data_IF_158102983743
#
_entry.id   IF_158102983743
#
_cell.length_a   1.000
_cell.length_b   1.000
_cell.length_c   1.000
_cell.angle_alpha   90.00
_cell.angle_beta   90.00
_cell.angle_gamma   90.00
#
_symmetry.space_group_name_H-M   'P 1'
#
loop_
_entity.id
_entity.type
_entity.pdbx_description
1 polymer ?
#
# COMPACT_ATOMS: atom_id res chain seq x y z
N UNK A 1 52.89 -34.57 -6.06
CA UNK A 1 54.30 -34.02 -5.68
C UNK A 1 53.92 -32.68 -4.49
N UNK A 2 54.46 -32.99 -3.32
CA UNK A 2 54.26 -31.57 -2.25
C UNK A 2 53.35 -31.06 -2.53
N UNK A 3 53.09 -30.87 -0.71
CA UNK A 3 53.26 -30.44 0.89
C UNK A 3 53.61 -29.55 1.12
N UNK A 4 53.49 -28.99 2.41
CA UNK A 4 53.78 -28.01 3.20
C UNK A 4 52.57 -27.48 3.52
N UNK A 5 51.84 -27.75 5.22
CA UNK A 5 51.88 -27.76 6.50
C UNK A 5 52.35 -26.68 6.90
N UNK A 6 51.40 -26.29 7.91
CA UNK A 6 51.00 -25.42 9.28
C UNK A 6 51.64 -23.99 9.52
N UNK A 7 51.04 -23.50 10.59
CA UNK A 7 51.46 -23.35 11.52
C UNK A 7 49.92 -22.29 12.41
N UNK A 8 49.94 -22.98 13.51
CA UNK A 8 49.21 -22.74 14.56
C UNK A 8 49.01 -21.24 15.22
N UNK A 9 48.63 -20.33 15.83
CA UNK A 9 48.84 -18.84 16.80
C UNK A 9 47.69 -19.16 17.27
N UNK A 10 47.96 -19.42 18.69
CA UNK A 10 46.68 -18.95 19.79
C UNK A 10 47.28 -18.22 20.90
N UNK A 11 46.45 -16.98 20.96
CA UNK A 11 47.36 -16.03 22.20
C UNK A 11 45.79 -15.45 22.77
N UNK A 12 45.89 -16.30 23.90
CA UNK A 12 45.07 -16.11 25.19
C UNK A 12 45.58 -15.09 25.85
N UNK A 13 44.79 -13.71 26.24
CA UNK A 13 45.80 -12.83 27.29
C UNK A 13 44.49 -12.52 27.98
N UNK A 14 44.16 -13.30 29.74
CA UNK A 14 43.56 -12.63 30.64
C UNK A 14 43.99 -11.43 31.52
N UNK A 15 43.75 -10.18 31.58
CA UNK A 15 44.10 -9.75 32.83
C UNK A 15 42.54 -9.60 33.55
N UNK A 16 42.92 -10.43 34.52
CA UNK A 16 41.94 -9.72 35.76
C UNK A 16 42.61 -8.47 36.37
N UNK A 17 41.30 -7.04 36.85
CA UNK A 17 42.43 -6.63 37.47
C UNK A 17 41.16 -6.51 39.15
N UNK A 18 41.23 -6.89 40.03
CA UNK A 18 40.33 -6.24 40.87
C UNK A 18 40.73 -5.01 41.79
N UNK A 19 40.39 -4.33 42.41
CA UNK A 19 40.87 -3.19 43.13
C UNK A 19 39.08 -2.93 44.32
N UNK A 20 39.26 -3.66 45.46
CA UNK A 20 38.48 -2.85 46.73
C UNK A 20 38.71 -1.38 46.98
N UNK A 21 37.60 -0.64 47.14
CA UNK A 21 37.33 -0.46 48.65
C UNK A 21 36.61 0.76 48.70
N UNK A 22 35.92 0.93 49.43
CA UNK A 22 35.25 1.66 50.71
C UNK A 22 33.96 2.31 50.62
N UNK A 23 32.91 2.01 51.24
CA UNK A 23 31.82 2.39 51.87
C UNK A 23 31.31 3.72 51.90
N UNK A 24 30.12 3.91 51.33
CA UNK A 24 28.79 4.81 51.17
C UNK A 24 27.46 4.13 50.68
N UNK A 25 26.81 3.97 51.38
CA UNK A 25 25.71 3.82 51.08
C UNK A 25 25.37 4.99 50.03
N UNK A 26 24.41 4.88 48.84
CA UNK A 26 23.82 5.46 47.75
C UNK A 26 22.67 5.38 48.11
N UNK A 27 21.32 5.55 48.54
CA UNK A 27 20.34 6.10 48.53
C UNK A 27 20.07 5.23 46.99
N UNK A 28 19.17 4.81 46.89
CA UNK A 28 18.47 4.05 45.73
C UNK A 28 17.52 4.70 44.83
N UNK A 29 18.21 5.81 44.22
CA UNK A 29 17.32 6.82 42.93
C UNK A 29 16.87 5.04 42.42
N UNK A 30 15.38 5.36 42.38
CA UNK A 30 14.58 4.66 41.52
C UNK A 30 14.71 5.51 39.93
N UNK A 31 16.08 4.91 39.24
CA UNK A 31 15.79 5.77 37.96
C UNK A 31 14.14 5.30 37.53
N UNK A 32 13.05 5.79 37.46
CA UNK A 32 11.99 5.48 36.60
C UNK A 32 12.80 6.26 35.49
N UNK A 33 12.80 4.65 34.24
CA UNK A 33 12.91 4.95 33.12
C UNK A 33 11.57 4.82 32.67
N UNK A 34 11.21 6.32 32.29
CA UNK A 34 10.33 6.84 31.64
C UNK A 34 10.31 5.86 30.18
N UNK A 35 9.72 4.97 30.38
CA UNK A 35 9.51 4.43 28.39
C UNK A 35 8.93 5.70 28.17
N UNK A 36 9.13 6.71 27.22
CA UNK A 36 8.84 7.15 26.43
C UNK A 36 8.19 5.90 25.21
N UNK A 37 7.35 5.76 25.61
CA UNK A 37 6.30 4.92 24.53
C UNK A 37 5.98 5.84 23.56
N UNK A 38 7.11 6.05 22.87
CA UNK A 38 6.46 7.04 21.43
C UNK A 38 5.71 6.26 20.39
N UNK A 39 4.42 6.91 20.94
CA UNK A 39 3.31 6.56 20.17
C UNK A 39 3.80 6.51 18.84
N UNK A 40 3.83 5.30 17.87
CA UNK A 40 3.92 5.40 16.55
C UNK A 40 3.13 6.26 15.61
N UNK A 41 3.96 6.38 14.60
CA UNK A 41 3.29 7.44 13.18
C UNK A 41 3.26 6.60 12.64
N UNK A 42 1.80 6.08 12.34
CA UNK A 42 2.03 5.73 10.83
C UNK A 42 1.73 6.55 9.30
N UNK A 43 2.26 5.88 8.28
CA UNK A 43 2.94 6.70 7.23
C UNK A 43 1.63 6.35 5.93
N UNK A 44 1.03 7.01 5.41
CA UNK A 44 -0.13 6.63 4.47
C UNK A 44 0.32 6.88 3.30
N UNK A 45 0.35 6.64 1.85
CA UNK A 45 0.54 7.51 0.62
C UNK A 45 -1.09 6.84 -0.21
N UNK A 46 -1.29 7.95 -0.34
CA UNK A 46 -2.68 8.26 -1.24
C UNK A 46 -2.23 9.16 -2.63
N UNK A 47 -3.21 9.16 -3.28
CA UNK A 47 -3.16 9.76 -4.77
C UNK A 47 -3.62 11.12 -4.48
N UNK A 48 -3.77 11.89 -5.81
CA UNK A 48 -4.45 13.20 -5.73
C UNK A 48 -5.82 12.88 -5.08
N UNK A 49 -6.48 12.21 -5.94
CA UNK A 49 -7.84 12.12 -5.72
C UNK A 49 -8.44 11.58 -4.45
N UNK A 50 -7.35 10.99 -3.97
CA UNK A 50 -8.26 10.31 -2.39
C UNK A 50 -7.26 11.11 -1.56
N UNK A 51 -6.07 11.64 -1.89
CA UNK A 51 -5.55 12.46 -0.40
C UNK A 51 -7.01 13.02 0.52
N UNK A 52 -7.63 13.96 0.33
CA UNK A 52 -8.51 14.91 0.94
C UNK A 52 -9.20 13.97 2.04
N UNK A 53 -9.54 12.72 1.56
CA UNK A 53 -10.37 11.81 1.98
C UNK A 53 -9.90 10.99 3.24
N UNK A 54 -8.33 10.80 2.95
CA UNK A 54 -8.03 9.60 3.62
C UNK A 54 -7.32 10.71 4.62
N UNK A 55 -6.86 11.86 4.49
CA UNK A 55 -6.43 12.70 5.68
C UNK A 55 -7.77 12.92 6.23
N UNK A 56 -9.12 13.36 6.15
CA UNK A 56 -9.70 13.78 7.27
C UNK A 56 -10.29 12.32 8.22
N UNK A 57 -10.32 11.12 7.22
CA UNK A 57 -10.51 9.58 7.86
C UNK A 57 -9.07 9.52 9.16
N UNK A 58 -7.91 9.63 8.97
CA UNK A 58 -6.41 9.52 9.29
C UNK A 58 -6.73 10.95 10.58
N UNK A 59 -7.36 11.61 10.66
CA UNK A 59 -7.69 12.85 11.18
C UNK A 59 -8.71 12.04 12.92
N UNK A 60 -9.52 11.37 12.02
CA UNK A 60 -10.95 10.86 12.44
C UNK A 60 -10.18 9.54 13.84
N UNK A 61 -9.26 9.13 12.64
CA UNK A 61 -8.85 7.53 13.48
C UNK A 61 -7.81 8.47 14.71
N UNK A 62 -7.02 9.20 14.69
CA UNK A 62 -5.84 9.94 15.36
C UNK A 62 -7.06 10.17 16.89
N UNK A 63 -7.86 10.80 16.50
CA UNK A 63 -8.63 11.27 17.62
C UNK A 63 -9.32 10.17 18.36
N UNK A 64 -9.51 9.23 17.65
CA UNK A 64 -10.33 8.40 18.29
C UNK A 64 -9.12 7.33 18.99
N UNK A 65 -8.15 7.31 18.49
CA UNK A 65 -6.72 5.79 19.06
C UNK A 65 -6.06 6.34 19.87
N UNK A 66 -5.63 7.89 19.29
CA UNK A 66 -4.10 8.37 19.87
C UNK A 66 -3.16 8.34 18.54
N UNK A 67 -2.92 7.84 18.08
CA UNK A 67 -2.18 6.56 17.13
C UNK A 67 -2.01 8.03 15.91
N UNK A 68 -0.84 8.25 15.94
CA UNK A 68 -0.63 9.87 14.84
C UNK A 68 -0.94 8.66 13.52
N UNK A 69 -1.60 9.96 12.53
CA UNK A 69 -1.30 9.24 11.35
C UNK A 69 -0.64 10.59 10.58
N UNK A 70 0.37 10.37 9.42
CA UNK A 70 0.44 10.98 8.06
C UNK A 70 0.51 10.55 7.16
N UNK A 71 -0.47 11.67 6.12
CA UNK A 71 -0.84 10.77 4.91
C UNK A 71 0.08 12.11 4.26
N UNK A 72 0.78 11.22 2.94
CA UNK A 72 1.69 11.74 1.97
C UNK A 72 1.25 11.68 0.81
N UNK A 73 0.56 13.00 -0.01
CA UNK A 73 -0.19 12.65 -1.39
C UNK A 73 1.33 12.18 -1.85
N UNK A 74 0.85 11.22 -3.59
CA UNK A 74 1.86 10.82 -4.81
C UNK A 74 0.97 10.71 -5.36
N UNK A 75 1.53 10.76 -6.78
CA UNK A 75 1.27 10.88 -7.81
C UNK A 75 0.98 9.68 -8.70
N UNK A 76 -0.01 9.13 -8.68
CA UNK A 76 -1.45 7.53 -8.98
C UNK A 76 -0.62 7.02 -10.08
N UNK A 77 0.36 7.51 -10.67
CA UNK A 77 1.61 6.97 -12.12
C UNK A 77 2.93 6.43 -11.50
N UNK A 78 3.25 6.82 -10.13
CA UNK A 78 4.40 6.81 -9.85
C UNK A 78 4.60 5.97 -8.65
N UNK A 79 3.60 5.85 -7.81
CA UNK A 79 3.68 5.56 -6.68
C UNK A 79 3.71 3.95 -6.36
N UNK A 80 3.19 3.28 -7.07
CA UNK A 80 3.71 1.70 -7.05
C UNK A 80 5.27 1.25 -7.59
N UNK A 81 5.74 1.95 -8.52
CA UNK A 81 7.59 2.32 -8.49
C UNK A 81 8.23 2.51 -7.00
N UNK A 82 7.51 3.66 -6.58
CA UNK A 82 8.41 4.61 -5.12
C UNK A 82 8.01 3.60 -4.32
N UNK A 83 7.11 3.04 -3.88
CA UNK A 83 6.41 1.84 -2.90
C UNK A 83 7.41 0.80 -3.23
N UNK A 84 7.63 0.61 -4.37
CA UNK A 84 8.70 -0.63 -4.25
C UNK A 84 10.04 -0.61 -3.97
N UNK A 85 10.42 0.60 -4.59
CA UNK A 85 11.95 1.11 -4.20
C UNK A 85 12.31 1.25 -2.99
N UNK A 86 10.99 2.27 -2.18
CA UNK A 86 11.21 2.43 -0.37
C UNK A 86 10.94 1.39 0.23
N UNK A 87 10.42 0.99 -0.09
CA UNK A 87 9.64 -0.14 1.39
C UNK A 87 10.94 -0.89 1.77
N UNK A 88 11.66 -1.64 0.71
CA UNK A 88 12.82 -2.14 1.27
C UNK A 88 14.21 -1.46 2.18
N UNK A 89 14.24 -0.26 1.82
CA UNK A 89 15.24 0.53 2.75
C UNK A 89 14.42 0.93 3.34
N UNK A 90 13.43 0.75 4.14
CA UNK A 90 12.98 1.39 4.80
C UNK A 90 12.33 2.81 4.92
N UNK A 91 12.16 3.40 4.11
CA UNK A 91 11.73 4.56 3.77
C UNK A 91 10.92 4.85 3.07
N UNK A 92 9.80 3.57 3.13
CA UNK A 92 8.35 3.65 2.08
C UNK A 92 7.52 3.99 3.72
N UNK A 93 5.74 3.92 2.87
CA UNK A 93 4.97 3.98 4.28
C UNK A 93 4.38 2.55 4.84
N UNK A 94 3.87 2.78 5.87
CA UNK A 94 2.90 1.55 6.37
C UNK A 94 2.16 1.40 5.53
N UNK A 95 1.16 1.79 5.01
CA UNK A 95 0.05 1.74 4.23
C UNK A 95 0.33 2.18 2.45
N UNK A 96 -0.25 1.79 1.79
CA UNK A 96 -0.77 2.69 0.44
C UNK A 96 -1.94 2.60 0.04
N UNK A 97 -2.69 3.56 -0.92
CA UNK A 97 -3.89 3.53 -1.00
C UNK A 97 -4.02 3.65 -2.58
N UNK A 98 -4.36 2.13 -3.27
CA UNK A 98 -4.09 2.31 -4.70
C UNK A 98 -5.24 1.25 -5.64
N UNK A 99 -5.04 1.28 -6.40
CA UNK A 99 -6.14 0.31 -7.29
C UNK A 99 -5.55 -1.07 -7.09
N UNK A 100 -5.92 -2.21 -6.86
CA UNK A 100 -5.50 -3.67 -7.06
C UNK A 100 -4.79 -4.49 -8.32
N UNK A 101 -5.02 -3.88 -9.02
CA UNK A 101 -4.23 -4.40 -10.40
C UNK A 101 -2.93 -4.61 -10.38
N UNK A 102 -2.41 -4.00 -9.23
CA UNK A 102 -0.63 -3.51 -8.89
C UNK A 102 -0.21 -4.90 -8.16
N UNK A 103 -1.52 -5.45 -7.39
CA UNK A 103 -0.87 -6.13 -5.71
C UNK A 103 -0.39 -7.37 -6.15
N UNK A 104 -0.14 -8.19 -7.66
CA UNK A 104 0.11 -9.57 -7.94
C UNK A 104 1.92 -8.60 -7.88
N UNK A 105 2.55 -7.96 -8.68
CA UNK A 105 3.57 -7.19 -8.89
C UNK A 105 4.22 -7.46 -7.12
N UNK A 106 3.26 -6.36 -6.37
CA UNK A 106 3.80 -6.03 -4.88
C UNK A 106 4.23 -7.26 -4.17
N UNK A 107 3.05 -8.17 -4.56
CA UNK A 107 3.39 -9.59 -3.49
C UNK A 107 4.34 -10.66 -4.15
N UNK A 108 5.10 -10.01 -5.50
CA UNK A 108 6.06 -11.22 -5.82
C UNK A 108 7.49 -10.17 -5.47
N UNK A 109 7.52 -8.69 -5.38
CA UNK A 109 8.72 -8.07 -4.90
C UNK A 109 8.46 -8.51 -3.00
N UNK A 110 7.87 -8.60 -2.68
CA UNK A 110 7.87 -9.14 -1.09
C UNK A 110 7.52 -7.96 -0.75
N UNK A 111 6.96 -6.60 -1.31
CA UNK A 111 6.88 -5.20 -0.22
C UNK A 111 5.36 -5.11 0.78
N UNK A 112 4.26 -5.85 0.40
CA UNK A 112 3.26 -6.21 0.96
C UNK A 112 3.20 -7.37 2.12
N UNK A 113 2.24 -7.47 3.24
CA UNK A 113 2.40 -8.35 4.12
C UNK A 113 0.52 -8.71 3.97
N UNK A 114 0.54 -9.65 4.32
CA UNK A 114 -0.61 -10.56 4.39
C UNK A 114 -1.29 -9.78 6.00
N UNK A 115 -2.78 -9.45 5.54
CA UNK A 115 -3.75 -8.75 6.04
C UNK A 115 -4.97 -10.14 6.68
N UNK A 116 -5.10 -10.40 7.89
CA UNK A 116 -6.56 -10.95 8.25
C UNK A 116 -7.30 -10.03 8.38
N UNK A 117 -8.36 -10.18 7.51
CA UNK A 117 -9.68 -9.62 7.56
C UNK A 117 -10.92 -9.76 8.48
N UNK A 118 -10.66 -11.36 9.17
CA UNK A 118 -11.36 -11.40 9.92
C UNK A 118 -13.00 -11.75 9.92
N UNK A 119 -13.68 -10.98 11.06
CA UNK A 119 -15.08 -11.14 11.12
C UNK A 119 -15.65 -10.00 9.68
N UNK A 120 -14.71 -8.66 8.99
CA UNK A 120 -14.98 -7.87 8.62
C UNK A 120 -14.86 -8.31 6.81
N UNK A 121 -14.47 -9.88 6.83
CA UNK A 121 -14.72 -10.01 5.71
C UNK A 121 -15.99 -10.75 4.89
N UNK A 122 -16.80 -11.03 5.86
CA UNK A 122 -18.29 -10.92 5.44
C UNK A 122 -19.16 -9.58 5.01
N UNK A 123 -18.57 -8.42 5.32
CA UNK A 123 -19.39 -6.72 5.35
C UNK A 123 -18.91 -6.35 4.34
N UNK A 124 -17.67 -6.92 2.88
CA UNK A 124 -17.19 -6.85 2.00
C UNK A 124 -18.02 -7.52 0.56
N UNK A 125 -17.84 -6.72 -0.70
CA UNK A 125 -18.36 -7.46 -1.77
C UNK A 125 -17.26 -8.48 -2.10
N UNK A 126 -17.98 -10.18 -2.19
CA UNK A 126 -17.10 -11.59 -2.96
C UNK A 126 -15.80 -10.69 -3.71
N UNK A 127 -16.27 -9.82 -4.42
CA UNK A 127 -15.08 -9.57 -5.94
C UNK A 127 -14.50 -8.60 -5.28
N UNK A 128 -14.29 -7.91 -4.21
CA UNK A 128 -13.67 -6.95 -3.76
C UNK A 128 -12.50 -7.58 -2.89
N UNK A 129 -12.92 -8.80 -1.67
CA UNK A 129 -12.25 -9.36 -1.37
C UNK A 129 -11.33 -10.27 -2.70
N UNK A 130 -12.16 -10.96 -3.55
CA UNK A 130 -11.17 -11.77 -4.41
C UNK A 130 -10.15 -10.73 -4.92
N UNK A 131 -10.07 -9.35 -5.31
CA UNK A 131 -9.17 -8.25 -5.47
C UNK A 131 -8.09 -7.97 -5.49
N UNK A 132 -8.17 -8.05 -3.65
CA UNK A 132 -7.39 -8.17 -2.55
C UNK A 132 -6.81 -9.14 -2.16
N UNK A 133 -6.99 -10.69 -2.84
CA UNK A 133 -6.50 -12.35 -2.69
C UNK A 133 -5.45 -12.43 -3.79
N UNK A 134 -4.23 -12.43 -3.11
CA UNK A 134 -3.51 -13.04 -4.35
C UNK A 134 -2.34 -14.57 -3.65
N UNK A 135 -2.39 -15.74 -4.30
CA UNK A 135 -2.25 -17.26 -3.90
C UNK A 135 -3.11 -17.67 -2.75
N UNK A 136 -4.62 -17.63 -2.29
CA UNK A 136 -4.95 -17.31 -1.28
C UNK A 136 -4.95 -17.04 -0.02
N UNK A 137 -3.74 -15.79 0.06
CA UNK A 137 -3.97 -14.62 0.79
C UNK A 137 -3.88 -13.57 0.68
N UNK A 138 -4.92 -12.58 2.00
CA UNK A 138 -5.39 -11.47 1.17
C UNK A 138 -4.31 -10.44 2.01
N UNK A 139 -4.06 -9.30 1.22
CA UNK A 139 -3.30 -8.43 0.98
C UNK A 139 -3.58 -7.10 1.48
N UNK A 140 -5.07 -6.73 1.37
CA UNK A 140 -5.56 -5.55 1.25
C UNK A 140 -6.83 -5.50 2.54
N UNK A 141 -7.12 -3.84 2.55
CA UNK A 141 -8.32 -4.07 2.73
C UNK A 141 -9.33 -3.37 1.77
N UNK A 142 -10.09 -4.14 1.00
CA UNK A 142 -10.97 -3.09 0.14
C UNK A 142 -11.94 -1.79 0.63
N UNK A 143 -12.22 -0.60 0.30
CA UNK A 143 -12.68 0.34 0.80
C UNK A 143 -13.14 0.79 -0.37
N UNK A 144 -13.36 0.65 -1.74
CA UNK A 144 -13.96 0.58 -2.52
C UNK A 144 -14.22 -0.13 -3.86
N UNK A 145 -15.50 -0.47 -4.55
CA UNK A 145 -15.60 -1.13 -6.30
C UNK A 145 -15.67 -0.14 -7.75
N UNK A 146 -15.18 -0.39 -8.21
CA UNK A 146 -15.26 0.29 -9.42
C UNK A 146 -15.53 -0.23 -10.29
N UNK A 147 -16.15 -0.03 -11.68
CA UNK A 147 -16.18 -0.51 -12.53
C UNK A 147 -16.35 0.46 -13.87
N UNK A 148 -15.39 0.00 -15.08
CA UNK A 148 -15.75 0.17 -16.12
C UNK A 148 -16.86 0.30 -16.88
N UNK A 149 -18.12 1.28 -17.38
CA UNK A 149 -18.99 1.24 -17.75
C UNK A 149 -19.38 1.38 -19.54
N UNK A 150 -19.95 1.09 -20.26
CA UNK A 150 -20.63 1.87 -21.51
C UNK A 150 -21.92 2.59 -21.03
N UNK A 151 -22.11 3.92 -20.97
CA UNK A 151 -23.18 4.27 -20.21
C UNK A 151 -23.45 5.20 -21.79
N UNK A 152 -25.01 5.15 -21.99
CA UNK A 152 -26.30 4.77 -23.15
C UNK A 152 -27.14 6.28 -22.47
N UNK A 153 -27.30 7.30 -23.43
CA UNK A 153 -28.05 8.52 -23.39
C UNK A 153 -29.20 7.88 -23.72
N UNK A 154 -29.74 7.27 -22.73
CA UNK A 154 -31.31 6.85 -23.29
C UNK A 154 -32.22 8.16 -23.90
N UNK A 155 -31.53 9.51 -24.08
CA UNK A 155 -32.72 10.19 -25.30
C UNK A 155 -32.24 10.39 -26.17
N UNK A 156 -31.52 9.68 -26.68
CA UNK A 156 -30.56 9.79 -27.70
C UNK A 156 -31.05 8.53 -28.67
N UNK A 157 -31.54 7.44 -27.78
CA UNK A 157 -31.38 6.10 -28.20
C UNK A 157 -32.20 4.91 -27.05
N UNK A 158 -32.73 3.73 -27.46
CA UNK A 158 -33.41 2.68 -26.71
C UNK A 158 -32.67 1.41 -27.14
N UNK A 159 -31.18 1.16 -27.95
CA UNK A 159 -31.27 0.41 -28.21
C UNK A 159 -29.84 -0.29 -27.18
N UNK A 160 -30.17 -1.14 -27.07
CA UNK A 160 -29.11 -2.27 -26.13
C UNK A 160 -28.12 -2.74 -27.21
N UNK A 161 -27.14 -2.29 -27.95
CA UNK A 161 -26.06 -2.80 -28.46
C UNK A 161 -25.27 -4.00 -27.72
N UNK A 162 -24.87 -5.27 -28.12
CA UNK A 162 -24.17 -6.02 -27.78
C UNK A 162 -22.48 -6.32 -28.51
N UNK A 163 -22.74 -5.40 -29.18
CA UNK A 163 -21.14 -5.46 -30.27
C UNK A 163 -20.76 -4.26 -30.22
N UNK A 164 -19.47 -3.49 -30.82
CA UNK A 164 -18.92 -2.74 -31.36
C UNK A 164 -19.71 -2.15 -32.32
N UNK A 165 -19.55 -2.96 -33.47
CA UNK A 165 -20.49 -2.49 -34.94
C UNK A 165 -21.86 -1.44 -34.30
N UNK A 166 -22.57 -2.97 -33.46
CA UNK A 166 -24.28 -2.65 -33.20
C UNK A 166 -24.23 -1.20 -32.70
N UNK A 167 -23.13 -0.98 -31.57
CA UNK A 167 -23.07 0.49 -30.65
C UNK A 167 -22.88 1.34 -32.08
N UNK A 168 -22.02 1.65 -32.62
CA UNK A 168 -21.60 2.14 -33.97
C UNK A 168 -22.81 2.65 -34.82
N UNK A 169 -23.26 1.38 -34.71
CA UNK A 169 -24.55 1.57 -36.06
C UNK A 169 -25.68 2.25 -35.68
N UNK A 170 -26.28 1.86 -34.09
CA UNK A 170 -27.21 2.46 -33.57
C UNK A 170 -26.84 3.60 -33.15
N UNK A 171 -25.67 4.01 -32.53
CA UNK A 171 -25.11 5.70 -32.27
C UNK A 171 -25.48 6.82 -33.81
N UNK A 172 -25.02 6.25 -34.79
CA UNK A 172 -25.22 6.47 -36.17
C UNK A 172 -26.41 7.42 -36.70
N UNK A 173 -27.32 6.55 -36.05
CA UNK A 173 -28.96 6.66 -36.45
C UNK A 173 -29.70 7.65 -35.27
N UNK A 174 -28.84 8.23 -34.75
CA UNK A 174 -29.00 9.63 -33.05
C UNK A 174 -29.03 10.75 -34.24
N UNK A 175 -27.59 10.99 -35.18
CA UNK A 175 -27.33 11.85 -35.77
C UNK A 175 -27.23 12.57 -35.29
N UNK A 176 -26.08 12.10 -33.84
CA UNK A 176 -25.13 12.73 -33.38
C UNK A 176 -24.04 12.34 -34.36
N UNK A 177 -22.88 13.69 -34.00
CA UNK A 177 -21.77 14.14 -34.71
C UNK A 177 -20.45 12.69 -34.35
N UNK A 178 -20.69 12.35 -32.56
CA UNK A 178 -20.01 11.28 -32.80
C UNK A 178 -21.16 10.14 -31.80
N UNK A 179 -20.61 8.83 -32.45
CA UNK A 179 -21.46 7.91 -32.18
C UNK A 179 -21.22 7.22 -31.12
N UNK A 180 -20.07 7.33 -30.96
CA UNK A 180 -19.02 6.76 -29.51
C UNK A 180 -17.97 7.93 -28.95
N UNK A 181 -17.98 7.82 -27.23
CA UNK A 181 -17.01 8.73 -27.06
C UNK A 181 -16.35 8.18 -26.27
N UNK A 182 -15.01 7.83 -25.91
CA UNK A 182 -14.19 7.48 -25.23
C UNK A 182 -12.93 8.76 -24.54
N UNK A 183 -13.01 8.63 -22.81
CA UNK A 183 -11.72 9.42 -22.44
C UNK A 183 -10.21 9.06 -22.63
N UNK A 184 -9.57 9.52 -23.82
CA UNK A 184 -8.54 9.69 -23.80
C UNK A 184 -7.40 10.06 -22.93
N UNK A 185 -6.44 9.29 -22.22
CA UNK A 185 -5.37 10.24 -21.32
C UNK A 185 -4.41 11.49 -22.47
N UNK A 186 -3.82 12.14 -21.70
CA UNK A 186 -3.10 13.36 -22.02
C UNK A 186 -2.02 12.94 -23.09
N UNK A 187 -1.77 12.26 -23.66
CA UNK A 187 -0.63 11.09 -24.26
C UNK A 187 -1.81 10.34 -25.42
N UNK A 188 -3.06 10.82 -25.73
CA UNK A 188 -3.94 10.33 -26.40
C UNK A 188 -4.22 8.24 -26.29
N UNK A 189 -3.58 7.66 -24.95
CA UNK A 189 -4.17 6.59 -25.16
C UNK A 189 -5.33 5.99 -24.34
N UNK A 190 -6.14 4.78 -24.38
CA UNK A 190 -7.52 5.03 -24.36
C UNK A 190 -7.41 4.15 -22.45
N UNK A 191 -7.44 5.13 -21.52
CA UNK A 191 -6.90 4.38 -20.65
C UNK A 191 -7.98 3.21 -20.08
N UNK A 192 -9.30 3.48 -20.30
CA UNK A 192 -10.22 2.60 -19.86
C UNK A 192 -10.71 1.76 -21.74
N UNK A 193 -10.24 1.22 -22.65
CA UNK A 193 -10.74 0.66 -23.43
C UNK A 193 -9.84 -0.29 -24.00
N UNK A 194 -10.12 -1.71 -23.29
CA UNK A 194 -9.53 -2.99 -23.29
C UNK A 194 -10.56 -4.16 -24.31
#
# INVERSE_FOLDING_TARGET
MRRGIAALGVFAAATALAACNNGTTPSSTSSDSASNDAVATLTIWADDTRYSQVESLAEDFTAKTSVKVNVVQKSESDMDTEFTTQVPTGNGPDLIVMAHDKLGALVANGVVAPVDLGEAKSKFADVAVKAVTYNGQTYGVPYAVESVALVRNNALTKDTPTTYDDMIASGKTTGVEYPFIIQMGDKGDPYHFY
#
